data_IF_821013968118
#
_entry.id   IF_821013968118
#
_cell.length_a   1.000
_cell.length_b   1.000
_cell.length_c   1.000
_cell.angle_alpha   90.00
_cell.angle_beta   90.00
_cell.angle_gamma   90.00
#
_symmetry.space_group_name_H-M   'P 1'
#
loop_
_entity.id
_entity.type
_entity.pdbx_description
1 polymer ?
#
# COMPACT_ATOMS: atom_id res chain seq x y z
N UNK A 1 14.51 22.26 10.79
CA UNK A 1 12.70 22.34 10.24
C UNK A 1 12.46 23.23 9.28
N UNK A 2 11.47 22.81 8.75
CA UNK A 2 10.19 24.28 8.44
C UNK A 2 9.23 24.14 9.02
N UNK A 3 8.74 25.74 8.90
CA UNK A 3 7.31 25.88 9.63
C UNK A 3 6.88 27.37 9.25
N UNK A 4 5.30 27.18 9.62
CA UNK A 4 4.64 28.55 9.08
C UNK A 4 4.82 28.79 7.81
N UNK A 5 4.82 27.70 6.60
CA UNK A 5 4.75 28.29 5.58
C UNK A 5 3.41 27.84 4.85
N UNK A 6 3.30 28.39 3.38
CA UNK A 6 2.26 28.21 2.77
C UNK A 6 2.06 26.49 2.29
N UNK A 7 3.70 26.06 1.89
CA UNK A 7 3.76 24.87 1.42
C UNK A 7 5.11 24.73 2.26
N UNK A 8 5.29 23.24 3.05
CA UNK A 8 6.53 23.10 3.65
C UNK A 8 8.02 22.05 2.52
N UNK A 9 7.08 21.76 2.09
CA UNK A 9 8.08 21.21 0.90
C UNK A 9 7.35 21.26 -0.75
N UNK A 10 7.71 21.43 -1.81
CA UNK A 10 6.54 21.12 -2.69
C UNK A 10 7.20 20.79 -4.56
N UNK A 11 6.57 19.81 -4.90
CA UNK A 11 6.74 19.33 -6.45
C UNK A 11 8.16 18.94 -6.62
N UNK A 12 8.44 18.17 -5.13
CA UNK A 12 9.85 17.05 -5.06
C UNK A 12 9.57 16.12 -5.49
N UNK A 13 10.60 15.45 -5.90
CA UNK A 13 11.00 14.42 -6.53
C UNK A 13 12.16 13.28 -6.10
N UNK A 14 12.19 12.31 -5.12
CA UNK A 14 13.05 11.33 -5.33
C UNK A 14 14.11 12.29 -4.24
N UNK A 15 13.23 12.59 -3.18
CA UNK A 15 13.88 13.46 -2.12
C UNK A 15 14.05 12.97 -0.85
N UNK A 16 14.93 12.78 0.13
CA UNK A 16 14.83 12.08 1.80
C UNK A 16 14.52 13.18 2.54
N UNK A 17 13.58 12.93 3.25
CA UNK A 17 13.32 14.13 4.06
C UNK A 17 13.29 13.65 6.06
N UNK A 18 14.07 14.29 6.80
CA UNK A 18 13.65 14.15 8.21
C UNK A 18 13.46 15.25 8.69
N UNK A 19 13.17 15.20 9.60
CA UNK A 19 13.43 16.03 11.18
C UNK A 19 11.55 16.69 10.88
N UNK A 20 11.57 18.15 11.41
CA UNK A 20 10.12 18.59 11.41
C UNK A 20 9.71 18.96 10.36
N UNK A 21 8.12 19.42 9.86
CA UNK A 21 7.52 19.79 9.10
C UNK A 21 6.31 20.25 9.44
N UNK A 22 5.92 21.65 10.21
CA UNK A 22 4.94 21.86 11.31
C UNK A 22 4.19 22.92 10.78
N UNK A 23 2.90 23.69 11.22
CA UNK A 23 2.04 24.73 10.81
C UNK A 23 2.18 25.47 9.74
N UNK A 24 2.33 24.48 8.67
CA UNK A 24 2.07 24.89 7.14
C UNK A 24 0.66 24.86 6.70
N UNK A 25 0.64 25.39 5.36
CA UNK A 25 -0.78 24.97 4.81
C UNK A 25 -0.69 23.40 4.46
N UNK A 26 0.35 22.89 3.66
CA UNK A 26 0.76 21.51 2.94
C UNK A 26 2.13 21.29 3.78
N UNK A 27 2.21 19.94 4.12
CA UNK A 27 3.46 19.83 4.92
C UNK A 27 4.41 19.28 3.22
N UNK A 28 3.98 18.20 3.08
CA UNK A 28 4.38 17.53 1.41
C UNK A 28 3.44 17.80 0.54
N UNK A 29 3.55 18.86 -0.58
CA UNK A 29 2.68 19.34 -1.32
C UNK A 29 3.13 18.70 -3.24
N UNK A 30 2.41 17.89 -3.78
CA UNK A 30 2.57 17.16 -5.23
C UNK A 30 3.90 16.78 -5.10
N UNK A 31 4.92 16.02 -4.11
CA UNK A 31 5.86 15.65 -4.10
C UNK A 31 5.35 13.84 -4.65
N UNK A 32 6.41 13.56 -5.11
CA UNK A 32 6.52 12.38 -5.36
C UNK A 32 8.31 11.22 -5.56
N UNK A 33 7.97 9.60 -5.59
CA UNK A 33 9.03 9.06 -4.95
C UNK A 33 9.92 9.52 -3.51
N UNK A 34 9.21 9.59 -2.61
CA UNK A 34 9.57 10.76 -1.54
C UNK A 34 10.06 9.25 -0.63
N UNK A 35 11.06 9.93 -0.01
CA UNK A 35 11.71 8.88 1.29
C UNK A 35 11.49 9.84 2.52
N UNK A 36 10.77 9.57 3.46
CA UNK A 36 10.37 10.37 5.05
C UNK A 36 10.58 8.98 5.68
N UNK A 37 11.77 9.29 6.71
CA UNK A 37 12.00 8.69 7.15
C UNK A 37 12.80 9.67 9.40
N UNK A 38 12.38 9.12 10.13
CA UNK A 38 12.08 9.97 11.72
C UNK A 38 11.86 10.96 11.85
N UNK A 39 10.81 11.59 10.45
CA UNK A 39 10.30 12.96 10.45
C UNK A 39 8.52 13.26 11.70
N UNK A 40 8.88 14.42 11.55
CA UNK A 40 7.52 14.88 12.30
C UNK A 40 6.40 15.67 11.77
N UNK A 41 5.85 15.16 11.13
CA UNK A 41 4.87 16.51 10.91
C UNK A 41 3.51 17.10 11.91
N UNK A 42 3.58 18.10 11.83
CA UNK A 42 2.44 18.24 12.83
C UNK A 42 1.95 19.97 12.91
N UNK A 43 0.20 20.08 12.44
CA UNK A 43 -0.23 21.04 12.35
C UNK A 43 -0.45 21.78 11.64
N UNK A 44 -0.24 20.71 10.09
CA UNK A 44 -0.29 21.25 8.99
C UNK A 44 -1.93 21.46 8.43
N UNK A 45 -2.59 22.22 8.25
CA UNK A 45 -4.16 22.62 8.04
C UNK A 45 -4.69 21.69 7.17
N UNK A 46 -4.20 21.50 5.77
CA UNK A 46 -4.93 20.41 4.84
C UNK A 46 -3.98 19.29 4.78
N UNK A 47 -2.71 19.15 4.91
CA UNK A 47 -2.67 17.73 5.23
C UNK A 47 -0.81 17.69 5.86
N UNK A 48 -0.61 16.45 6.08
CA UNK A 48 0.71 16.79 6.66
C UNK A 48 1.84 16.31 5.37
N UNK A 49 0.83 15.44 4.41
CA UNK A 49 1.16 15.72 2.84
C UNK A 49 -0.04 15.47 2.19
N UNK A 50 -0.27 15.82 0.81
CA UNK A 50 -0.99 16.29 0.14
C UNK A 50 -0.51 15.84 -1.22
N UNK A 51 -1.45 15.09 -1.99
CA UNK A 51 -1.60 14.57 -3.53
C UNK A 51 0.51 14.10 -3.57
N UNK A 52 0.71 13.68 -2.46
CA UNK A 52 1.98 13.21 -2.38
C UNK A 52 2.34 11.26 -2.67
N UNK A 53 3.14 11.33 -3.27
CA UNK A 53 3.50 9.40 -2.99
C UNK A 53 5.25 9.06 -2.39
N UNK A 54 5.22 8.20 -1.84
CA UNK A 54 6.53 7.68 -1.59
C UNK A 54 6.19 6.89 -0.24
N UNK A 55 7.40 7.28 0.25
CA UNK A 55 7.15 6.00 1.69
C UNK A 55 7.79 6.50 3.10
N UNK A 56 7.07 6.63 4.01
CA UNK A 56 8.05 7.08 5.53
C UNK A 56 7.72 5.33 6.12
N UNK A 57 9.16 6.05 7.18
CA UNK A 57 9.57 5.20 8.03
C UNK A 57 9.76 5.80 9.08
N UNK A 58 8.93 5.45 10.47
CA UNK A 58 9.05 5.78 11.80
C UNK A 58 8.87 7.37 11.95
N UNK A 59 8.10 7.47 11.20
CA UNK A 59 7.56 8.92 10.88
C UNK A 59 6.10 9.12 11.22
N UNK A 60 5.86 10.33 12.64
CA UNK A 60 4.75 10.83 12.99
C UNK A 60 3.84 11.96 11.82
N UNK A 61 2.74 11.26 12.01
CA UNK A 61 1.87 12.00 11.30
C UNK A 61 0.42 12.76 12.18
N UNK A 62 1.10 13.66 12.90
CA UNK A 62 0.44 14.58 14.11
C UNK A 62 -0.89 15.85 13.72
N UNK A 63 -1.10 16.00 12.20
CA UNK A 63 -2.10 17.13 12.07
C UNK A 63 -3.17 16.02 11.93
N UNK A 64 -4.53 16.92 11.98
CA UNK A 64 -5.76 16.50 12.14
C UNK A 64 -6.07 15.40 10.44
N UNK A 65 -5.65 15.96 9.81
CA UNK A 65 -5.13 15.40 8.15
C UNK A 65 -3.96 14.73 8.25
N UNK A 66 -3.47 13.34 7.87
CA UNK A 66 -2.18 12.70 7.47
C UNK A 66 -2.15 13.24 5.86
N UNK A 67 -2.58 12.60 4.86
CA UNK A 67 -2.93 12.86 3.82
C UNK A 67 -4.00 13.63 3.23
N UNK A 68 -4.05 14.50 2.77
CA UNK A 68 -4.94 15.09 2.26
C UNK A 68 -5.11 14.94 0.31
N UNK A 69 -5.84 14.85 -0.19
CA UNK A 69 -6.49 14.48 -1.54
C UNK A 69 -5.58 13.03 -2.74
N UNK A 70 -5.16 12.27 -1.65
CA UNK A 70 -4.73 10.76 -2.05
C UNK A 70 -5.57 10.67 -3.19
N UNK A 71 -6.96 10.69 -3.15
CA UNK A 71 -7.76 10.04 -3.85
C UNK A 71 -7.63 10.92 -4.71
N UNK A 72 -7.08 11.64 -5.04
CA UNK A 72 -7.44 13.22 -6.64
C UNK A 72 -6.77 12.58 -7.76
N UNK A 73 -7.29 13.27 -8.73
CA UNK A 73 -7.37 12.19 -10.08
C UNK A 73 -5.84 12.88 -10.53
N UNK A 74 -5.27 13.56 -10.05
CA UNK A 74 -3.64 13.60 -10.44
C UNK A 74 -2.84 12.49 -9.79
N UNK A 75 -3.64 11.89 -9.02
CA UNK A 75 -2.54 10.53 -8.61
C UNK A 75 -2.52 9.64 -9.80
N UNK A 76 -1.61 8.72 -10.21
CA UNK A 76 -1.88 7.36 -10.85
C UNK A 76 -2.70 6.13 -10.21
N UNK A 77 -3.28 5.57 -10.85
CA UNK A 77 -4.38 4.51 -10.17
C UNK A 77 -3.60 3.46 -9.79
N UNK A 78 -2.18 3.19 -9.92
CA UNK A 78 -1.08 2.42 -9.42
C UNK A 78 -0.83 3.21 -8.26
N UNK A 79 -0.80 4.59 -8.21
CA UNK A 79 -0.08 5.83 -6.80
C UNK A 79 -0.06 5.65 -5.52
N UNK A 80 0.76 5.39 -4.34
CA UNK A 80 0.21 5.31 -3.19
C UNK A 80 1.40 5.94 -2.04
N UNK A 81 1.04 6.43 -1.19
CA UNK A 81 1.82 6.56 -0.22
C UNK A 81 1.98 5.74 0.86
N UNK A 82 2.83 4.76 1.93
CA UNK A 82 2.83 3.93 2.78
C UNK A 82 3.69 4.51 3.78
N UNK A 83 3.24 4.17 4.96
CA UNK A 83 4.12 4.31 5.78
C UNK A 83 4.14 2.98 7.02
N UNK A 84 5.74 2.82 7.15
CA UNK A 84 6.13 1.71 7.70
C UNK A 84 6.73 2.45 9.34
N UNK A 85 6.12 1.44 10.27
CA UNK A 85 6.06 1.59 11.49
C UNK A 85 5.49 3.00 11.74
N UNK A 86 3.97 3.23 11.25
CA UNK A 86 3.05 4.30 11.43
C UNK A 86 2.95 5.26 12.51
N UNK A 87 3.49 6.74 12.95
CA UNK A 87 3.74 6.85 13.89
C UNK A 87 4.41 6.71 15.08
N UNK A 88 5.47 5.71 14.56
CA UNK A 88 6.44 5.49 15.51
C UNK A 88 5.73 4.26 16.01
N UNK A 89 4.98 3.80 15.68
CA UNK A 89 4.36 2.70 16.61
C UNK A 89 4.75 1.36 15.76
N UNK A 90 6.03 0.12 16.86
CA UNK A 90 6.52 -0.65 15.78
C UNK A 90 5.70 -1.75 14.88
N UNK A 91 5.77 -2.02 13.45
CA UNK A 91 5.00 -2.72 12.69
C UNK A 91 3.73 -2.03 12.43
N UNK A 92 3.36 -0.65 12.87
CA UNK A 92 1.98 -0.39 12.30
C UNK A 92 2.31 0.24 11.16
N UNK A 93 1.31 0.11 10.08
CA UNK A 93 1.76 0.04 8.74
C UNK A 93 0.22 1.16 8.57
N UNK A 94 0.47 2.29 7.80
CA UNK A 94 -0.55 2.56 7.03
C UNK A 94 0.15 3.06 5.29
N UNK A 95 -1.14 2.71 4.38
CA UNK A 95 -0.59 3.37 2.76
C UNK A 95 -2.43 4.23 2.62
N UNK A 96 -2.11 4.64 1.64
CA UNK A 96 -3.16 5.64 1.33
C UNK A 96 -3.35 5.52 -0.13
N UNK A 97 -4.30 5.21 -0.81
CA UNK A 97 -4.28 5.02 -2.46
C UNK A 97 -5.61 5.58 -2.76
N UNK A 98 -5.71 5.70 -3.97
CA UNK A 98 -6.73 6.24 -5.02
C UNK A 98 -7.90 5.64 -4.52
N UNK A 99 -8.24 4.48 -3.80
CA UNK A 99 -9.22 3.26 -3.65
C UNK A 99 -9.77 3.84 -2.43
N UNK A 100 -8.84 4.00 -1.20
CA UNK A 100 -8.83 3.88 0.28
C UNK A 100 -7.59 4.03 0.97
N UNK A 101 -7.63 3.79 2.56
CA UNK A 101 -6.85 3.44 3.37
C UNK A 101 -6.44 2.28 3.39
N UNK A 102 -5.40 1.49 3.51
CA UNK A 102 -4.77 0.14 4.09
C UNK A 102 -4.47 1.06 5.46
N UNK A 103 -4.81 0.17 6.60
CA UNK A 103 -4.06 0.32 8.03
C UNK A 103 -4.00 -1.20 8.50
N UNK A 104 -2.74 -1.39 9.33
CA UNK A 104 -2.96 -2.44 9.95
C UNK A 104 -3.69 -2.24 10.92
N UNK A 105 -4.51 -3.68 11.47
CA UNK A 105 -5.55 -3.89 12.22
C UNK A 105 -5.42 -4.85 13.14
N UNK A 106 -5.49 -4.52 14.58
CA UNK A 106 -4.42 -5.55 15.70
C UNK A 106 -6.28 -6.16 16.35
N UNK A 107 -7.32 -5.99 15.90
CA UNK A 107 -8.54 -6.41 16.04
C UNK A 107 -9.12 -7.47 15.39
N UNK A 108 -9.50 -7.24 14.01
CA UNK A 108 -10.08 -8.37 13.00
C UNK A 108 -8.84 -9.01 13.13
N UNK A 109 -8.70 -9.78 12.94
CA UNK A 109 -7.64 -10.78 12.47
C UNK A 109 -7.24 -12.33 12.85
N UNK A 110 -6.70 -13.05 12.85
CA UNK A 110 -6.01 -14.15 12.56
C UNK A 110 -5.31 -14.58 13.85
N UNK A 111 -3.75 -13.66 13.45
CA UNK A 111 -2.57 -14.03 13.88
C UNK A 111 -2.73 -12.71 15.16
N UNK A 112 -1.06 -11.87 14.43
CA UNK A 112 -0.90 -10.94 15.03
C UNK A 112 -1.41 -9.39 14.40
N UNK A 113 -1.74 -9.64 13.58
CA UNK A 113 -2.05 -8.69 12.68
C UNK A 113 -2.80 -8.51 11.43
N UNK A 114 -3.78 -7.89 10.90
CA UNK A 114 -4.17 -7.66 9.85
C UNK A 114 -4.00 -6.82 8.79
N UNK A 115 -3.96 -6.88 7.20
CA UNK A 115 -3.86 -5.24 6.56
C UNK A 115 -5.38 -5.08 6.33
N UNK A 116 -5.86 -3.80 7.19
CA UNK A 116 -7.39 -3.78 6.93
C UNK A 116 -7.70 -2.64 5.65
N UNK A 117 -8.10 -2.93 4.28
CA UNK A 117 -8.04 -2.03 3.21
C UNK A 117 -9.34 -1.78 3.31
N UNK A 118 -9.90 -0.41 3.78
CA UNK A 118 -11.36 0.41 4.00
C UNK A 118 -11.48 1.28 2.69
N UNK A 119 -12.10 0.27 1.60
CA UNK A 119 -12.48 1.07 0.30
C UNK A 119 -13.68 1.86 0.19
N UNK A 120 -13.22 3.01 -0.50
CA UNK A 120 -14.04 4.19 -0.03
C UNK A 120 -14.51 4.23 -1.76
N UNK A 121 -14.01 3.83 -2.80
CA UNK A 121 -14.31 3.65 -4.03
C UNK A 121 -14.75 2.45 -4.94
N UNK A 122 -15.49 2.49 -5.76
CA UNK A 122 -16.06 1.70 -6.88
C UNK A 122 -15.06 1.69 -7.96
N UNK A 123 -14.06 2.54 -8.60
CA UNK A 123 -13.25 2.93 -9.97
C UNK A 123 -11.84 2.73 -9.34
N UNK A 124 -11.34 2.92 -8.06
CA UNK A 124 -10.08 2.72 -8.17
C UNK A 124 -10.26 1.84 -6.72
N UNK A 125 -8.47 0.94 -6.91
CA UNK A 125 -8.44 -0.17 -6.00
C UNK A 125 -7.71 0.58 -4.52
N UNK A 126 -8.23 -0.18 -3.36
CA UNK A 126 -7.18 -0.22 -1.87
C UNK A 126 -5.86 -1.29 -1.94
N UNK A 127 -4.98 -1.02 -1.83
CA UNK A 127 -4.15 -2.12 -2.28
C UNK A 127 -2.62 -1.96 -1.37
N UNK A 128 -2.08 -3.06 -0.81
CA UNK A 128 -0.63 -2.67 0.25
C UNK A 128 0.03 -3.76 -1.26
N UNK A 129 1.39 -3.24 -1.08
CA UNK A 129 2.20 -3.62 -2.24
C UNK A 129 3.62 -4.32 -1.26
N UNK A 130 4.66 -5.01 -1.77
CA UNK A 130 5.78 -5.36 -1.34
C UNK A 130 6.75 -5.77 -2.48
N UNK A 131 7.73 -5.41 -2.96
CA UNK A 131 8.45 -5.73 -3.46
C UNK A 131 9.56 -6.79 -3.27
N UNK A 132 9.83 -8.00 -4.19
CA UNK A 132 10.80 -8.76 -3.74
C UNK A 132 11.81 -8.97 -5.44
N UNK A 133 12.60 -9.30 -5.00
CA UNK A 133 13.62 -9.97 -5.81
C UNK A 133 14.03 -11.31 -6.24
N UNK A 134 13.71 -12.07 -7.22
CA UNK A 134 13.73 -13.14 -7.42
C UNK A 134 14.90 -13.60 -8.23
N UNK A 135 16.33 -14.76 -7.75
CA UNK A 135 16.87 -15.08 -8.74
C UNK A 135 16.23 -16.07 -9.57
N UNK A 136 17.22 -16.39 -10.78
CA UNK A 136 16.93 -17.57 -11.59
C UNK A 136 16.38 -18.64 -11.17
N UNK A 137 15.00 -19.60 -11.05
CA UNK A 137 14.78 -21.03 -10.59
C UNK A 137 14.22 -20.41 -9.21
N UNK A 138 14.29 -19.16 -8.72
CA UNK A 138 13.62 -18.80 -7.14
C UNK A 138 12.16 -18.57 -7.68
N UNK A 139 11.32 -19.48 -6.49
CA UNK A 139 9.67 -19.35 -6.53
C UNK A 139 9.23 -18.25 -5.21
N UNK A 140 7.90 -17.21 -5.96
CA UNK A 140 7.66 -16.69 -4.63
C UNK A 140 6.01 -17.33 -4.63
N UNK A 141 5.98 -17.91 -3.44
CA UNK A 141 4.63 -18.43 -3.04
C UNK A 141 3.84 -17.50 -1.72
N UNK A 142 2.84 -16.60 -2.03
CA UNK A 142 2.34 -16.35 -1.18
C UNK A 142 0.72 -16.60 -0.73
N UNK A 143 0.47 -17.38 0.43
CA UNK A 143 -0.40 -17.64 1.40
C UNK A 143 -1.27 -16.30 1.74
N UNK A 144 -2.55 -16.05 1.92
CA UNK A 144 -3.56 -15.13 2.64
C UNK A 144 -4.75 -15.77 2.62
N UNK A 145 -4.64 -15.28 4.43
CA UNK A 145 -6.13 -15.88 4.75
C UNK A 145 -6.91 -13.83 4.73
N UNK A 146 -7.89 -13.95 4.14
CA UNK A 146 -8.41 -12.89 3.74
C UNK A 146 -10.21 -13.35 4.16
N UNK A 147 -10.70 -11.63 5.13
CA UNK A 147 -11.53 -11.47 4.83
C UNK A 147 -12.27 -10.58 4.52
N UNK A 148 -13.94 -10.17 3.90
CA UNK A 148 -14.83 -9.07 3.93
C UNK A 148 -15.70 -8.43 4.51
N UNK A 149 -16.37 -7.53 5.21
CA UNK A 149 -17.52 -7.29 5.64
C UNK A 149 -18.95 -6.95 4.52
N UNK A 150 -18.22 -7.09 3.13
CA UNK A 150 -19.33 -6.61 2.59
C UNK A 150 -19.42 -7.49 1.04
N UNK A 151 -20.26 -7.52 0.39
CA UNK A 151 -20.14 -8.29 -1.42
C UNK A 151 -19.06 -7.23 -1.68
N UNK A 152 -18.69 -7.52 -2.13
CA UNK A 152 -17.62 -6.71 -3.96
C UNK A 152 -17.73 -7.05 -5.04
N UNK A 153 -18.17 -6.41 -5.99
CA UNK A 153 -18.15 -6.81 -7.19
C UNK A 153 -16.37 -7.11 -7.92
N UNK A 154 -15.40 -6.18 -7.56
CA UNK A 154 -14.06 -6.54 -7.20
C UNK A 154 -14.17 -7.46 -6.23
N UNK A 155 -14.07 -8.28 -5.90
CA UNK A 155 -13.58 -8.93 -4.41
C UNK A 155 -12.01 -8.94 -4.50
N UNK A 156 -11.25 -9.11 -3.12
CA UNK A 156 -10.52 -9.06 -2.52
C UNK A 156 -9.19 -10.25 -3.24
N UNK A 157 -8.31 -9.60 -3.86
CA UNK A 157 -7.04 -10.55 -4.50
C UNK A 157 -5.98 -10.55 -3.86
N UNK A 158 -4.79 -11.34 -4.27
CA UNK A 158 -3.34 -11.86 -4.07
C UNK A 158 -3.48 -11.62 -5.21
N UNK A 159 -2.32 -10.84 -5.53
CA UNK A 159 -1.60 -10.69 -6.67
C UNK A 159 0.23 -10.77 -6.86
N UNK A 160 0.69 -11.96 -7.85
CA UNK A 160 1.83 -11.42 -8.11
C UNK A 160 2.57 -10.69 -9.46
N UNK A 161 3.10 -9.14 -9.69
CA UNK A 161 2.76 -9.19 -10.47
C UNK A 161 4.66 -8.30 -11.08
N UNK A 162 4.32 -8.35 -12.60
CA UNK A 162 6.17 -7.72 -12.49
C UNK A 162 5.90 -6.08 -12.72
N UNK A 163 7.16 -5.84 -11.49
CA UNK A 163 7.34 -4.59 -11.42
C UNK A 163 7.06 -3.41 -12.11
N UNK A 164 7.21 -3.82 -13.94
CA UNK A 164 7.37 -2.96 -14.89
C UNK A 164 6.10 -2.80 -15.58
N UNK A 165 5.15 -3.66 -15.35
CA UNK A 165 4.13 -4.45 -15.84
C UNK A 165 2.58 -4.44 -15.30
N UNK A 166 2.44 -3.40 -14.60
CA UNK A 166 1.35 -3.19 -13.15
C UNK A 166 -0.01 -3.24 -14.15
N UNK A 167 -0.97 -4.22 -13.74
CA UNK A 167 -2.72 -4.13 -14.52
C UNK A 167 -3.37 -2.90 -13.81
N UNK A 168 -2.97 -2.21 -12.77
CA UNK A 168 -3.14 -0.77 -12.13
C UNK A 168 -2.90 0.07 -13.29
N UNK A 169 -1.44 0.09 -14.05
CA UNK A 169 -1.28 1.65 -14.61
C UNK A 169 -1.56 1.22 -15.82
N UNK A 170 -1.62 0.07 -16.38
CA UNK A 170 -2.34 0.01 -17.89
C UNK A 170 -2.98 -1.87 -17.85
N UNK A 171 -4.08 -1.27 -18.17
CA UNK A 171 -5.02 -2.39 -17.89
C UNK A 171 -4.86 -3.58 -19.34
N UNK A 172 -3.33 -3.18 -20.29
CA UNK A 172 -3.07 -4.95 -20.81
C UNK A 172 -2.38 -5.50 -20.41
N UNK A 173 -1.39 -4.71 -19.35
CA UNK A 173 -0.91 -5.81 -18.19
C UNK A 173 -1.19 -6.78 -17.93
N UNK A 174 -1.01 -7.89 -17.44
CA UNK A 174 -1.73 -9.35 -17.00
C UNK A 174 -0.46 -9.46 -15.40
N UNK A 175 -1.73 -9.89 -14.85
CA UNK A 175 -0.48 -10.38 -13.32
C UNK A 175 0.38 -12.07 -13.82
N UNK A 176 1.61 -11.93 -12.85
CA UNK A 176 2.29 -12.95 -13.55
C UNK A 176 1.23 -14.47 -12.73
N UNK A 177 0.90 -13.53 -11.49
CA UNK A 177 -0.20 -14.76 -10.60
C UNK A 177 -1.19 -14.28 -9.76
N UNK A 178 -2.63 -14.63 -9.82
CA UNK A 178 -3.25 -13.84 -9.19
C UNK A 178 -4.46 -14.90 -8.43
N UNK A 179 -5.10 -14.63 -7.56
CA UNK A 179 -6.12 -15.83 -6.93
C UNK A 179 -6.75 -15.06 -6.30
N UNK A 180 -8.75 -14.64 -6.62
CA UNK A 180 -9.49 -14.12 -5.99
C UNK A 180 -10.52 -14.72 -4.93
N UNK A 181 -10.69 -14.05 -4.09
CA UNK A 181 -12.07 -14.48 -2.94
C UNK A 181 -13.01 -15.19 -3.79
N UNK A 182 -12.86 -16.64 -3.20
CA UNK A 182 -13.53 -17.74 -4.13
C UNK A 182 -15.13 -17.20 -4.56
N UNK A 183 -15.99 -16.53 -3.46
CA UNK A 183 -17.74 -16.72 -3.57
C UNK A 183 -17.70 -14.67 -2.53
N UNK A 184 -19.44 -14.85 -2.26
CA UNK A 184 -19.76 -13.40 -1.74
C UNK A 184 -19.59 -13.83 -0.89
N UNK A 185 -19.62 -14.58 0.43
CA UNK A 185 -19.62 -14.46 1.82
C UNK A 185 -19.34 -13.52 2.55
N UNK A 186 -19.44 -13.39 3.58
CA UNK A 186 -18.99 -11.74 4.66
C UNK A 186 -18.20 -12.73 5.62
N UNK A 187 -17.62 -12.10 6.45
CA UNK A 187 -17.21 -12.21 7.54
C UNK A 187 -16.55 -13.39 8.04
N UNK A 188 -15.87 -13.97 6.98
CA UNK A 188 -15.29 -15.43 7.01
C UNK A 188 -14.00 -15.33 6.41
N UNK A 189 -12.98 -15.89 7.02
CA UNK A 189 -11.89 -16.30 6.76
C UNK A 189 -11.84 -17.39 5.62
N UNK A 190 -11.11 -16.97 4.30
CA UNK A 190 -10.97 -17.74 3.61
C UNK A 190 -9.12 -17.97 3.08
N UNK A 191 -8.37 -18.83 2.68
CA UNK A 191 -7.04 -18.82 2.46
C UNK A 191 -6.83 -18.93 1.06
N UNK A 192 -6.42 -17.73 0.69
CA UNK A 192 -5.94 -17.85 -1.12
C UNK A 192 -4.36 -18.05 -1.34
N UNK A 193 -4.22 -18.27 -2.22
CA UNK A 193 -2.36 -18.66 -2.63
C UNK A 193 -2.06 -18.23 -4.21
N UNK A 194 -0.69 -17.75 -4.10
CA UNK A 194 -0.57 -17.55 -5.47
C UNK A 194 0.57 -17.85 -5.46
N UNK A 195 0.95 -18.62 -6.36
CA UNK A 195 3.10 -18.85 -6.44
C UNK A 195 3.19 -18.66 -7.89
N UNK A 196 4.73 -18.18 -8.26
CA UNK A 196 4.88 -17.90 -9.63
C UNK A 196 6.68 -18.04 -9.49
N UNK A 197 7.63 -18.42 -10.16
CA UNK A 197 8.49 -19.19 -10.57
C UNK A 197 9.43 -17.99 -11.51
N UNK A 198 10.35 -17.80 -11.09
CA UNK A 198 11.34 -16.88 -12.32
C UNK A 198 12.17 -17.79 -13.27
N UNK A 199 11.62 -17.45 -14.68
CA UNK A 199 12.33 -18.60 -14.87
C UNK A 199 13.28 -18.20 -16.48
N UNK A 200 13.35 -16.57 -15.81
CA UNK A 200 14.26 -16.06 -16.88
C UNK A 200 16.06 -16.85 -16.51
N UNK A 201 16.77 -16.39 -17.01
CA UNK A 201 18.18 -16.32 -17.08
C UNK A 201 18.68 -15.47 -15.83
N UNK A 202 18.15 -14.23 -15.72
CA UNK A 202 18.55 -13.01 -14.75
C UNK A 202 17.50 -13.25 -13.22
N UNK A 203 17.59 -12.22 -12.38
CA UNK A 203 17.24 -11.86 -11.72
C UNK A 203 16.00 -11.17 -11.70
N UNK A 204 14.61 -11.31 -11.36
CA UNK A 204 13.40 -10.92 -11.39
C UNK A 204 13.04 -9.67 -10.42
N UNK A 205 12.43 -9.01 -10.46
CA UNK A 205 11.66 -7.72 -9.92
C UNK A 205 9.99 -8.29 -9.71
N UNK A 206 9.60 -9.44 -8.70
CA UNK A 206 8.48 -9.13 -8.44
C UNK A 206 7.72 -8.29 -7.36
N UNK A 207 5.94 -7.37 -7.60
CA UNK A 207 5.14 -6.96 -6.47
C UNK A 207 4.67 -8.26 -5.86
N UNK A 208 4.12 -7.94 -4.50
CA UNK A 208 3.24 -8.88 -3.96
C UNK A 208 2.54 -7.78 -3.77
N UNK A 209 1.52 -7.83 -3.81
CA UNK A 209 -0.17 -6.92 -4.01
C UNK A 209 -1.16 -7.67 -3.19
N UNK A 210 -1.61 -7.07 -2.05
CA UNK A 210 -2.97 -7.60 -1.94
C UNK A 210 -3.86 -6.45 -2.49
N UNK A 211 -4.93 -6.73 -2.66
CA UNK A 211 -6.25 -5.58 -3.89
C UNK A 211 -7.82 -5.95 -3.04
N UNK A 212 -8.35 -4.93 -3.03
CA UNK A 212 -9.95 -4.99 -2.99
C UNK A 212 -10.13 -3.69 -3.66
N UNK A 213 -11.55 -3.59 -3.87
CA UNK A 213 -12.15 -2.29 -4.55
C UNK A 213 -13.75 -2.09 -4.35
N UNK A 214 -14.13 -1.62 -3.52
CA UNK A 214 -15.39 -1.16 -2.74
C UNK A 214 -16.14 0.31 -2.75
N UNK A 215 -17.00 0.76 -3.29
CA UNK A 215 -17.63 1.97 -3.17
C UNK A 215 -17.84 1.84 -1.38
N UNK A 216 -17.74 1.01 -0.75
CA UNK A 216 -17.83 0.96 0.90
C UNK A 216 -17.25 0.15 1.46
N UNK A 217 -17.05 -0.18 2.75
CA UNK A 217 -16.82 -1.70 3.77
C UNK A 217 -15.19 -1.63 3.23
N UNK A 218 -14.83 -3.40 4.00
CA UNK A 218 -13.62 -3.40 4.44
C UNK A 218 -13.12 -4.92 3.83
N UNK A 219 -11.86 -5.55 3.40
CA UNK A 219 -11.34 -6.61 3.15
C UNK A 219 -10.16 -6.35 4.25
N UNK A 220 -10.01 -7.49 5.52
CA UNK A 220 -8.51 -7.99 5.63
C UNK A 220 -7.76 -8.89 5.27
N UNK A 221 -6.65 -8.41 5.06
CA UNK A 221 -5.47 -9.73 4.47
C UNK A 221 -4.64 -10.03 5.55
N UNK A 222 -4.11 -10.87 5.69
CA UNK A 222 -2.93 -11.90 6.72
C UNK A 222 -2.05 -12.63 5.79
N UNK A 223 -1.50 -12.06 5.02
CA UNK A 223 -0.44 -12.59 4.15
C UNK A 223 0.92 -13.38 4.55
N UNK A 224 1.38 -14.55 4.45
CA UNK A 224 2.18 -15.68 4.93
C UNK A 224 2.72 -15.69 3.57
N UNK A 225 4.17 -14.78 3.58
CA UNK A 225 5.21 -14.69 2.44
C UNK A 225 6.04 -16.20 1.96
N UNK A 226 6.55 -16.81 1.42
CA UNK A 226 7.25 -17.79 1.88
C UNK A 226 8.17 -18.17 0.07
N UNK A 227 9.56 -17.52 0.36
CA UNK A 227 10.59 -17.46 -0.86
C UNK A 227 10.99 -18.91 -1.04
N UNK A 228 11.22 -19.85 -2.26
CA UNK A 228 11.80 -21.13 -1.70
C UNK A 228 12.76 -21.08 -3.08
N UNK A 229 14.16 -21.82 -3.17
CA UNK A 229 15.12 -22.11 -4.07
C UNK A 229 14.45 -23.70 -4.57
N UNK A 230 14.40 -23.77 -5.78
CA UNK A 230 14.52 -25.18 -5.86
C UNK A 230 15.80 -26.02 -5.52
N UNK A 231 15.36 -26.51 -4.58
CA UNK A 231 15.96 -27.86 -3.93
C UNK A 231 16.18 -28.88 -4.32
N UNK A 232 17.07 -29.36 -5.52
CA UNK A 232 17.90 -30.57 -5.57
C UNK A 232 18.40 -31.35 -4.63
#
# INVERSE_FOLDING_TARGET
AVSGCNNGLTGCYSMTVSGAVSGCTYGLNVCYSMTVDGATFSGNSIGDLYKSGGRAYHTTFGSATENGGYAGVYFGLNSFFESLNHDGVAGAYRAWTGGGIVDSDATTKLNVRSYKHNCTSADYATFMQREYTLDPSEKLRVRAYVRKDSTMAYKPRIQLLDFYADPLADTNNVALAETEYPDDTTDTWKALEAEWTNTNAAPFHVLYRSVAKNASGNAWFEPEIIRMTEGW
#
